data_IF_617010896160
#
_entry.id   IF_617010896160
#
_cell.length_a   1.000
_cell.length_b   1.000
_cell.length_c   1.000
_cell.angle_alpha   90.00
_cell.angle_beta   90.00
_cell.angle_gamma   90.00
#
_symmetry.space_group_name_H-M   'P 1'
#
loop_
_entity.id
_entity.type
_entity.pdbx_description
1 polymer ?
#
# COMPACT_ATOMS: atom_id res chain seq x y z
N UNK A 1 32.67 16.47 -14.22
CA UNK A 1 33.29 15.19 -14.28
C UNK A 1 32.18 14.38 -14.90
N UNK A 2 32.72 14.25 -16.09
CA UNK A 2 31.67 13.44 -17.37
C UNK A 2 32.18 12.10 -17.88
N UNK A 3 32.13 10.79 -17.08
CA UNK A 3 31.97 9.35 -17.54
C UNK A 3 30.95 8.70 -18.80
N UNK A 4 32.39 8.58 -19.75
CA UNK A 4 31.62 8.64 -20.98
C UNK A 4 31.51 6.56 -20.91
N UNK A 5 30.51 6.01 -21.08
CA UNK A 5 30.45 4.36 -20.82
C UNK A 5 30.08 4.21 -22.55
N UNK A 6 31.21 3.27 -23.17
CA UNK A 6 31.39 2.85 -24.68
C UNK A 6 29.85 1.36 -24.72
N UNK A 7 29.07 2.52 -25.80
CA UNK A 7 28.54 0.93 -26.76
C UNK A 7 29.19 0.13 -27.36
N UNK A 8 28.77 -0.96 -27.10
CA UNK A 8 29.51 -2.19 -27.75
C UNK A 8 28.27 -2.74 -28.44
N UNK A 9 28.63 -2.38 -30.29
CA UNK A 9 27.72 -3.32 -31.09
C UNK A 9 27.88 -4.23 -31.26
N UNK A 10 27.07 -5.66 -31.12
CA UNK A 10 27.64 -6.84 -31.77
C UNK A 10 26.23 -7.31 -32.36
N UNK A 11 27.08 -7.39 -33.74
CA UNK A 11 26.48 -7.56 -35.44
C UNK A 11 26.28 -9.14 -35.33
N UNK A 12 25.33 -9.50 -36.05
CA UNK A 12 24.18 -10.18 -36.86
C UNK A 12 25.64 -11.58 -37.46
N UNK A 13 24.90 -12.85 -37.08
CA UNK A 13 25.45 -13.88 -38.02
C UNK A 13 24.45 -14.63 -38.50
N UNK A 14 23.98 -14.56 -39.95
CA UNK A 14 22.83 -14.79 -41.08
C UNK A 14 23.48 -15.77 -41.36
N UNK A 15 22.62 -17.12 -40.54
CA UNK A 15 22.70 -18.83 -41.12
C UNK A 15 21.10 -19.51 -41.74
N UNK A 16 21.29 -19.16 -43.02
CA UNK A 16 20.16 -20.29 -43.78
C UNK A 16 20.25 -21.20 -43.46
N UNK A 17 19.35 -22.38 -42.98
CA UNK A 17 19.62 -23.73 -43.79
C UNK A 17 17.88 -24.34 -44.00
N UNK A 18 17.46 -23.79 -44.93
CA UNK A 18 15.84 -24.55 -45.66
C UNK A 18 16.20 -26.08 -45.41
N UNK A 19 15.40 -27.14 -44.66
CA UNK A 19 15.33 -27.78 -45.05
C UNK A 19 13.45 -28.46 -44.32
N UNK A 20 12.99 -28.56 -45.60
CA UNK A 20 11.51 -28.88 -45.99
C UNK A 20 11.32 -30.32 -44.91
N UNK A 21 10.29 -30.29 -43.89
CA UNK A 21 9.72 -31.54 -43.48
C UNK A 21 7.81 -30.77 -43.41
N UNK A 22 7.55 -31.53 -44.17
CA UNK A 22 5.24 -31.49 -44.18
C UNK A 22 4.89 -33.00 -43.08
N UNK A 23 4.20 -32.44 -42.60
CA UNK A 23 3.64 -33.70 -41.56
C UNK A 23 4.18 -33.97 -40.35
N UNK A 24 3.25 -32.81 -39.46
CA UNK A 24 2.55 -33.37 -38.25
C UNK A 24 2.26 -32.44 -37.14
N UNK A 25 1.10 -31.48 -37.96
CA UNK A 25 0.62 -30.38 -37.18
C UNK A 25 -0.76 -30.40 -36.41
N UNK A 26 -1.22 -31.54 -35.34
CA UNK A 26 -2.66 -31.33 -35.54
C UNK A 26 -2.28 -32.16 -33.78
N UNK A 27 -1.32 -32.01 -32.93
CA UNK A 27 -0.85 -32.39 -31.74
C UNK A 27 -0.54 -31.43 -31.08
N UNK A 28 0.30 -30.36 -31.31
CA UNK A 28 0.57 -29.54 -30.52
C UNK A 28 -0.33 -28.42 -30.01
N UNK A 29 -1.73 -27.90 -30.26
CA UNK A 29 -2.15 -27.15 -29.99
C UNK A 29 -2.89 -27.16 -28.22
N UNK A 30 -3.14 -28.64 -28.22
CA UNK A 30 -3.60 -29.06 -27.01
C UNK A 30 -2.78 -28.61 -25.80
N UNK A 31 -1.68 -29.21 -25.76
CA UNK A 31 -0.33 -28.74 -24.62
C UNK A 31 -0.28 -27.31 -24.74
N UNK A 32 -0.55 -25.69 -25.52
CA UNK A 32 -0.05 -25.21 -25.61
C UNK A 32 -1.15 -24.01 -24.64
N UNK A 33 -2.75 -24.41 -24.66
CA UNK A 33 -3.96 -24.02 -23.96
C UNK A 33 -3.57 -24.50 -22.41
N UNK A 34 -3.37 -25.72 -21.96
CA UNK A 34 -2.90 -26.15 -20.80
C UNK A 34 -1.39 -24.97 -19.84
N UNK A 35 -0.53 -25.04 -20.49
CA UNK A 35 0.49 -24.14 -20.20
C UNK A 35 0.20 -22.84 -20.08
N UNK A 36 -0.99 -22.12 -20.97
CA UNK A 36 -0.98 -20.90 -21.33
C UNK A 36 -2.17 -20.82 -19.46
N UNK A 37 -2.90 -21.84 -19.32
CA UNK A 37 -3.78 -22.01 -18.27
C UNK A 37 -2.77 -21.82 -17.02
N UNK A 38 -2.09 -22.92 -16.81
CA UNK A 38 -1.30 -22.78 -15.71
C UNK A 38 -0.22 -21.27 -15.55
N UNK A 39 0.39 -21.03 -16.92
CA UNK A 39 1.14 -19.22 -16.52
C UNK A 39 0.44 -18.51 -15.91
N UNK A 40 -1.55 -18.66 -16.27
CA UNK A 40 -2.44 -17.31 -16.13
C UNK A 40 -2.10 -17.57 -14.45
N UNK A 41 -2.53 -18.70 -14.28
CA UNK A 41 -3.00 -19.57 -12.63
C UNK A 41 -1.75 -19.06 -11.51
N UNK A 42 -1.17 -19.19 -11.92
CA UNK A 42 0.65 -18.67 -11.36
C UNK A 42 0.49 -16.85 -11.09
N UNK A 43 0.78 -16.50 -12.29
CA UNK A 43 0.53 -15.01 -12.24
C UNK A 43 -0.78 -14.60 -11.38
N UNK A 44 -2.21 -15.26 -11.45
CA UNK A 44 -2.75 -14.72 -10.59
C UNK A 44 -2.35 -15.09 -9.03
N UNK A 45 -2.08 -15.73 -8.59
CA UNK A 45 -1.27 -16.03 -7.21
C UNK A 45 -0.35 -15.80 -7.08
N UNK A 46 0.37 -15.08 -7.85
CA UNK A 46 1.87 -13.82 -7.55
C UNK A 46 1.08 -12.74 -7.09
N UNK A 47 0.28 -12.00 -8.07
CA UNK A 47 -0.83 -11.10 -8.28
C UNK A 47 -1.71 -10.84 -6.67
N UNK A 48 -2.32 -12.29 -6.02
CA UNK A 48 -2.92 -11.79 -5.13
C UNK A 48 -1.92 -11.99 -4.14
N UNK A 49 -0.26 -12.82 -3.97
CA UNK A 49 0.61 -12.67 -2.66
C UNK A 49 0.79 -11.37 -2.62
N UNK A 50 1.09 -10.32 -3.76
CA UNK A 50 1.29 -8.64 -3.78
C UNK A 50 0.43 -8.31 -3.51
N UNK A 51 -1.16 -8.42 -2.88
CA UNK A 51 -1.87 -7.64 -2.41
C UNK A 51 -2.36 -7.80 -0.92
N UNK A 52 -1.38 -9.29 -0.89
CA UNK A 52 -1.63 -9.33 0.74
C UNK A 52 -1.00 -8.17 1.77
N UNK A 53 -2.22 -7.61 2.66
CA UNK A 53 -1.60 -6.25 3.58
C UNK A 53 0.17 -6.94 4.18
N UNK A 54 0.49 -6.54 4.54
CA UNK A 54 1.69 -6.30 5.46
C UNK A 54 1.62 -7.11 6.57
N UNK A 55 2.45 -8.12 7.00
CA UNK A 55 2.09 -8.80 8.60
C UNK A 55 1.94 -7.73 9.73
N UNK A 56 1.07 -7.53 10.08
CA UNK A 56 0.95 -6.46 11.46
C UNK A 56 1.81 -6.39 12.54
N UNK A 57 3.09 -5.35 12.68
CA UNK A 57 3.79 -5.50 13.80
C UNK A 57 2.98 -5.15 14.83
N UNK A 58 3.43 -5.99 15.95
CA UNK A 58 2.86 -6.24 17.07
C UNK A 58 2.81 -4.84 18.40
N UNK A 59 3.99 -4.30 18.03
CA UNK A 59 4.48 -3.01 18.63
C UNK A 59 3.91 -1.83 18.34
N UNK A 60 3.44 -1.81 16.80
CA UNK A 60 3.03 -0.82 16.30
C UNK A 60 1.47 -1.27 15.54
N UNK A 61 0.42 -1.92 16.30
CA UNK A 61 -0.86 -2.15 16.40
C UNK A 61 -2.12 -1.13 16.67
N UNK A 62 -3.46 -0.76 15.95
CA UNK A 62 -3.89 -0.32 16.74
C UNK A 62 -4.64 -0.74 17.97
N UNK A 63 -4.00 -1.55 18.71
CA UNK A 63 -4.23 -1.67 20.28
C UNK A 63 -2.88 -0.82 20.77
N UNK A 64 -1.73 -1.29 20.24
CA UNK A 64 -0.47 -0.61 21.36
C UNK A 64 -0.46 0.44 21.04
N UNK A 65 -1.00 1.37 20.10
CA UNK A 65 -0.92 2.92 19.97
C UNK A 65 -2.13 3.22 20.92
N UNK A 66 -3.05 2.65 20.89
CA UNK A 66 -4.81 3.22 21.76
C UNK A 66 -4.35 2.95 23.15
N UNK A 67 -3.20 2.03 23.73
CA UNK A 67 -2.98 2.07 25.55
C UNK A 67 -2.24 2.99 25.29
N UNK A 68 -1.34 3.23 24.59
CA UNK A 68 -0.38 4.55 24.99
C UNK A 68 -0.92 6.04 25.14
N UNK A 69 -1.95 5.98 23.81
CA UNK A 69 -2.96 7.33 23.84
C UNK A 69 -3.86 7.35 25.15
N UNK A 70 -4.14 6.52 25.86
CA UNK A 70 -5.02 6.32 27.07
C UNK A 70 -3.88 6.91 28.36
N UNK A 71 -3.08 6.70 28.66
CA UNK A 71 -1.92 7.04 29.17
C UNK A 71 -1.87 8.94 29.53
N UNK A 72 -3.26 9.26 29.88
CA UNK A 72 -3.33 10.84 29.59
C UNK A 72 -2.39 11.68 31.11
N UNK A 73 -2.12 11.04 31.48
CA UNK A 73 -1.28 11.18 33.02
C UNK A 73 0.18 10.73 32.44
N UNK A 74 0.51 10.53 31.76
CA UNK A 74 2.23 10.35 31.82
C UNK A 74 2.24 11.17 30.42
N UNK A 75 3.19 11.87 30.68
CA UNK A 75 4.18 12.85 29.42
C UNK A 75 5.06 12.21 28.47
N UNK A 76 5.21 11.43 28.88
CA UNK A 76 6.21 10.41 27.89
C UNK A 76 5.43 9.84 26.54
N UNK A 77 4.28 9.04 27.26
CA UNK A 77 2.87 8.61 26.82
C UNK A 77 2.11 9.18 26.01
N UNK A 78 1.88 10.22 26.59
CA UNK A 78 1.30 11.70 25.59
C UNK A 78 1.98 11.82 24.23
N UNK A 79 3.49 12.03 24.45
CA UNK A 79 4.44 12.59 23.37
C UNK A 79 4.45 11.41 22.48
N UNK A 80 4.64 10.33 22.79
CA UNK A 80 4.67 9.31 21.91
C UNK A 80 3.27 9.07 20.88
N UNK A 81 2.06 9.54 21.43
CA UNK A 81 0.68 9.36 21.08
C UNK A 81 0.87 10.15 19.85
N UNK A 82 1.08 11.76 20.39
CA UNK A 82 0.92 12.39 19.50
C UNK A 82 1.20 12.56 18.67
N UNK A 83 2.87 11.84 18.67
CA UNK A 83 3.60 11.99 17.06
C UNK A 83 3.67 10.81 16.44
N UNK A 84 2.97 9.92 16.90
CA UNK A 84 2.56 8.84 15.89
C UNK A 84 1.57 9.12 15.22
N UNK A 85 0.63 9.63 16.05
CA UNK A 85 -0.91 9.89 15.35
C UNK A 85 -0.50 11.19 13.70
N UNK A 86 0.36 12.27 14.78
CA UNK A 86 0.87 13.55 13.65
C UNK A 86 1.70 12.77 12.53
N UNK A 87 2.29 12.04 12.74
CA UNK A 87 3.35 11.50 11.78
C UNK A 87 2.38 10.29 10.58
N UNK A 88 1.92 9.52 11.49
CA UNK A 88 0.56 8.93 10.08
C UNK A 88 -0.40 9.55 9.49
N UNK A 89 -0.75 11.13 9.82
CA UNK A 89 -1.40 11.68 9.21
C UNK A 89 -0.73 12.57 8.12
N UNK A 90 0.83 13.18 8.74
CA UNK A 90 1.77 13.97 7.80
C UNK A 90 2.03 12.62 6.68
N UNK A 91 2.27 11.38 6.90
CA UNK A 91 2.99 10.43 6.00
C UNK A 91 1.32 10.31 4.91
N UNK A 92 0.77 9.84 5.21
CA UNK A 92 -0.32 9.86 4.23
C UNK A 92 -0.59 11.19 3.73
N UNK A 93 -1.21 12.29 4.21
CA UNK A 93 -0.82 13.74 3.18
C UNK A 93 0.11 13.72 2.37
N UNK A 94 1.21 13.67 2.83
CA UNK A 94 2.27 13.32 1.62
C UNK A 94 2.04 12.47 0.47
N UNK A 95 1.47 11.23 0.87
CA UNK A 95 1.31 10.03 -0.09
C UNK A 95 0.17 10.54 -0.82
N UNK A 96 -0.61 11.05 -0.81
CA UNK A 96 -2.17 11.68 -1.51
C UNK A 96 -1.29 12.81 -2.07
N UNK A 97 -0.67 13.40 -1.66
CA UNK A 97 0.11 15.12 -2.46
C UNK A 97 1.23 13.95 -3.82
N UNK A 98 1.85 13.08 -3.48
CA UNK A 98 2.85 12.43 -3.88
C UNK A 98 1.76 11.33 -5.06
N UNK A 99 0.91 10.93 -5.14
CA UNK A 99 0.26 10.28 -6.28
C UNK A 99 -0.68 11.46 -6.96
N UNK A 100 -1.30 12.25 -6.22
CA UNK A 100 -2.00 13.52 -7.64
C UNK A 100 -0.75 13.69 -7.84
N UNK A 101 0.33 14.11 -7.93
CA UNK A 101 1.27 14.88 -8.62
C UNK A 101 1.99 13.98 -9.81
N UNK A 102 1.95 12.34 -9.38
CA UNK A 102 2.66 11.49 -10.35
C UNK A 102 1.23 10.79 -11.09
N UNK A 103 0.42 10.41 -10.90
CA UNK A 103 -0.97 9.39 -11.42
C UNK A 103 -1.74 10.49 -11.87
N UNK A 104 -1.73 11.85 -12.30
CA UNK A 104 -2.71 12.54 -12.61
C UNK A 104 -3.51 12.41 -12.14
N UNK A 105 -3.96 11.85 -11.45
CA UNK A 105 -5.58 11.70 -10.75
C UNK A 105 -6.64 12.91 -10.81
N UNK A 106 -7.73 12.24 -10.96
CA UNK A 106 -9.27 13.60 -11.00
C UNK A 106 -9.60 14.39 -9.78
N UNK A 107 -9.71 15.69 -10.16
CA UNK A 107 -9.69 16.27 -8.72
C UNK A 107 -11.00 15.66 -7.64
N UNK A 108 -11.57 15.22 -8.22
CA UNK A 108 -12.74 14.26 -7.36
C UNK A 108 -12.21 12.89 -6.65
N UNK A 109 -11.47 12.60 -7.14
CA UNK A 109 -10.60 11.26 -6.32
C UNK A 109 -10.15 11.92 -5.18
N UNK A 110 -9.23 12.91 -5.58
CA UNK A 110 -8.10 13.22 -4.93
C UNK A 110 -8.29 13.81 -3.66
N UNK A 111 -9.75 14.76 -3.45
CA UNK A 111 -10.86 15.35 -2.81
C UNK A 111 -11.70 13.86 -1.93
N UNK A 112 -11.73 12.85 -2.60
CA UNK A 112 -12.13 11.84 -1.28
C UNK A 112 -11.06 10.99 -0.93
N UNK A 113 -9.95 11.51 -1.03
CA UNK A 113 -8.75 10.95 -0.12
C UNK A 113 -8.02 12.07 0.40
N UNK A 114 -8.62 13.16 0.38
CA UNK A 114 -7.63 14.07 1.39
C UNK A 114 -8.58 14.78 2.53
N UNK A 115 -8.14 14.68 3.32
CA UNK A 115 -8.28 15.11 5.04
C UNK A 115 -8.18 16.55 5.56
N UNK A 116 -9.38 16.95 5.74
CA UNK A 116 -10.02 18.20 6.03
C UNK A 116 -9.51 19.33 7.62
N UNK A 117 -8.15 18.63 7.74
CA UNK A 117 -7.51 19.09 9.01
C UNK A 117 -7.61 20.38 9.24
N UNK A 118 -7.52 21.49 8.45
CA UNK A 118 -7.24 22.56 9.13
C UNK A 118 -7.88 23.57 10.19
N UNK A 119 -7.89 23.76 11.49
CA UNK A 119 -7.86 24.05 12.44
C UNK A 119 -8.13 22.62 13.64
N UNK A 120 -7.70 21.43 13.03
CA UNK A 120 -7.91 20.60 14.41
C UNK A 120 -6.97 20.62 14.78
N UNK A 121 -7.02 20.44 16.32
CA UNK A 121 -5.66 20.12 16.84
C UNK A 121 -5.95 19.21 17.02
N UNK A 122 -4.62 17.93 16.99
CA UNK A 122 -4.11 16.60 17.37
C UNK A 122 -4.45 16.58 18.69
N UNK A 123 -4.99 16.87 19.40
CA UNK A 123 -5.80 16.42 20.25
C UNK A 123 -7.23 15.37 20.46
N UNK A 124 -7.78 16.40 19.57
CA UNK A 124 -9.27 16.05 19.23
C UNK A 124 -9.19 14.72 18.17
N UNK A 125 -7.86 14.74 17.50
CA UNK A 125 -7.52 13.60 16.61
C UNK A 125 -7.50 11.99 17.62
N UNK A 126 -6.81 12.62 18.63
CA UNK A 126 -6.38 11.25 19.26
C UNK A 126 -7.09 10.68 19.93
N UNK A 127 -8.08 11.97 20.89
CA UNK A 127 -9.56 11.66 21.11
C UNK A 127 -10.62 10.82 20.30
N UNK A 128 -10.82 11.22 19.33
CA UNK A 128 -11.72 10.38 18.41
C UNK A 128 -10.86 8.84 18.07
N UNK A 129 -9.92 8.96 17.87
CA UNK A 129 -9.25 7.71 17.96
C UNK A 129 -9.34 6.47 18.71
N UNK A 130 -9.33 7.47 20.30
CA UNK A 130 -9.54 6.39 21.32
C UNK A 130 -10.35 5.72 21.38
N UNK A 131 -11.63 6.62 20.94
CA UNK A 131 -13.27 6.68 21.16
C UNK A 131 -13.94 5.71 20.11
N UNK A 132 -13.32 6.00 18.84
CA UNK A 132 -13.38 4.54 18.17
C UNK A 132 -12.88 3.33 18.13
N UNK A 133 -11.63 3.47 18.39
CA UNK A 133 -11.01 2.08 18.85
C UNK A 133 -11.33 1.22 20.30
N UNK A 134 -11.92 2.19 21.02
CA UNK A 134 -12.72 1.67 22.30
C UNK A 134 -13.86 0.77 22.37
N UNK A 135 -14.83 0.97 20.70
CA UNK A 135 -15.75 -0.17 20.24
C UNK A 135 -15.45 -0.90 19.48
N UNK A 136 -14.51 -1.20 19.15
CA UNK A 136 -13.73 -2.61 18.51
C UNK A 136 -13.33 -3.59 19.45
N UNK A 137 -12.68 -4.93 19.19
CA UNK A 137 -12.30 -5.24 20.05
C UNK A 137 -10.84 -6.29 20.01
N UNK A 138 -10.53 -6.33 20.71
CA UNK A 138 -9.05 -6.18 21.27
C UNK A 138 -8.53 -6.98 20.43
N UNK A 139 -8.84 -8.04 20.16
CA UNK A 139 -8.35 -9.50 19.04
C UNK A 139 -8.11 -8.40 17.67
N UNK A 140 -9.23 -7.65 17.08
CA UNK A 140 -9.42 -6.73 15.70
C UNK A 140 -8.35 -5.88 15.56
N UNK A 141 -8.02 -5.10 17.10
CA UNK A 141 -7.28 -4.12 17.03
C UNK A 141 -5.65 -4.66 17.32
N UNK A 142 -5.69 -5.55 17.76
CA UNK A 142 -4.18 -6.38 17.84
C UNK A 142 -4.13 -6.67 16.28
N UNK A 143 -4.62 -7.31 15.52
CA UNK A 143 -5.21 -7.10 14.00
C UNK A 143 -4.49 -6.24 13.15
N UNK A 144 -5.45 -4.74 13.33
CA UNK A 144 -5.25 -4.06 12.41
C UNK A 144 -3.86 -2.96 12.70
N UNK A 145 -3.14 -2.50 11.67
CA UNK A 145 -2.28 -1.47 11.79
C UNK A 145 -2.10 -0.37 12.50
N UNK A 146 -1.68 0.20 13.19
CA UNK A 146 -2.00 1.66 13.96
C UNK A 146 -2.57 2.73 13.08
N UNK A 147 -1.86 2.75 11.44
CA UNK A 147 -1.91 3.70 10.94
C UNK A 147 -3.47 3.65 10.37
N UNK A 148 -3.70 2.43 10.09
CA UNK A 148 -5.26 1.96 9.14
C UNK A 148 -5.95 2.27 10.37
N UNK A 149 -6.38 2.03 11.58
CA UNK A 149 -6.99 2.47 12.51
C UNK A 149 -7.33 4.28 12.81
N UNK A 150 -5.89 4.84 12.65
CA UNK A 150 -5.91 6.29 13.27
C UNK A 150 -6.46 6.62 11.62
N UNK A 151 -6.04 6.71 10.43
CA UNK A 151 -6.68 6.80 9.19
C UNK A 151 -7.84 6.50 8.91
N UNK A 152 -8.41 5.42 9.17
CA UNK A 152 -10.29 5.23 9.45
C UNK A 152 -11.31 6.26 10.25
N UNK A 153 -10.40 6.50 11.26
CA UNK A 153 -10.86 7.27 12.21
C UNK A 153 -11.10 8.78 11.92
N UNK A 154 -10.12 9.46 11.35
CA UNK A 154 -9.63 10.65 11.06
C UNK A 154 -10.56 10.46 9.56
N UNK A 155 -10.88 10.03 8.65
CA UNK A 155 -12.05 9.60 7.61
C UNK A 155 -12.95 9.88 8.08
N UNK A 156 -13.67 9.13 8.90
CA UNK A 156 -14.59 9.05 9.77
C UNK A 156 -15.34 10.61 10.26
N UNK A 157 -14.28 11.02 10.95
CA UNK A 157 -14.28 12.61 11.60
C UNK A 157 -14.14 13.50 10.82
N UNK A 158 -13.28 13.77 9.90
CA UNK A 158 -12.40 14.85 9.15
C UNK A 158 -12.91 14.56 7.39
N UNK A 159 -13.38 13.59 6.67
CA UNK A 159 -13.00 14.05 5.41
C UNK A 159 -13.46 15.26 4.84
N UNK A 160 -13.23 15.70 3.69
CA UNK A 160 -13.36 16.48 2.91
C UNK A 160 -14.56 15.89 2.06
N UNK A 161 -15.55 17.07 2.26
CA UNK A 161 -17.11 16.67 1.85
C UNK A 161 -16.97 17.70 0.19
#
# INVERSE_FOLDING_TARGET
MQSNVPRTAARAATGLLMAAALGFATLAHAQTADQQAQQQAQQAQQAAQQQAAPPVDPSFSAWSLMQVCKQKADNVAQAQCVGAVRGIIRGYQYGVLFLGQRASLPANDTQRVSLCLRNVPVSSIVDDFVGDAAQVSEDSLKRTPAEVAVLGSVHLHHACN
#
